data_IF_959320130146
#
_entry.id   IF_959320130146
#
_cell.length_a   1.000
_cell.length_b   1.000
_cell.length_c   1.000
_cell.angle_alpha   90.00
_cell.angle_beta   90.00
_cell.angle_gamma   90.00
#
_symmetry.space_group_name_H-M   'P 1'
#
loop_
_entity.id
_entity.type
_entity.pdbx_description
1 polymer ?
#
# COMPACT_ATOMS: atom_id res chain seq x y z
N UNK A 1 -15.01 -54.23 -42.83
CA UNK A 1 -14.62 -53.41 -41.60
C UNK A 1 -14.43 -51.98 -41.54
N UNK A 2 -15.57 -51.44 -42.09
CA UNK A 2 -15.52 -49.69 -42.11
C UNK A 2 -15.35 -49.48 -40.81
N UNK A 3 -13.82 -48.41 -40.88
CA UNK A 3 -13.54 -48.22 -39.78
C UNK A 3 -14.34 -46.57 -39.83
N UNK A 4 -14.52 -46.42 -38.56
CA UNK A 4 -15.78 -45.52 -38.15
C UNK A 4 -15.16 -44.03 -37.78
N UNK A 5 -14.48 -43.52 -39.09
CA UNK A 5 -13.81 -42.31 -39.27
C UNK A 5 -14.29 -41.15 -38.64
N UNK A 6 -15.99 -41.33 -38.95
CA UNK A 6 -16.55 -40.03 -38.06
C UNK A 6 -16.57 -39.72 -36.90
N UNK A 7 -16.39 -40.96 -35.98
CA UNK A 7 -16.78 -41.01 -34.87
C UNK A 7 -15.08 -40.65 -34.14
N UNK A 8 -14.20 -40.80 -35.10
CA UNK A 8 -12.79 -40.79 -34.55
C UNK A 8 -12.65 -39.30 -35.05
N UNK A 9 -13.15 -38.58 -35.50
CA UNK A 9 -12.80 -37.22 -35.97
C UNK A 9 -14.08 -36.55 -35.31
N UNK A 10 -14.64 -36.98 -34.92
CA UNK A 10 -15.89 -36.07 -34.05
C UNK A 10 -14.61 -35.91 -32.20
N UNK A 11 -14.40 -36.89 -32.25
CA UNK A 11 -13.47 -37.21 -31.33
C UNK A 11 -12.35 -36.27 -31.06
N UNK A 12 -11.90 -36.34 -31.88
CA UNK A 12 -10.46 -35.12 -32.00
C UNK A 12 -11.00 -33.73 -32.15
N UNK A 13 -11.71 -33.45 -32.59
CA UNK A 13 -12.77 -32.61 -32.80
C UNK A 13 -12.81 -31.55 -31.22
N UNK A 14 -13.75 -32.65 -30.64
CA UNK A 14 -14.11 -32.37 -29.64
C UNK A 14 -13.12 -32.05 -28.33
N UNK A 15 -11.34 -33.47 -28.30
CA UNK A 15 -10.39 -32.83 -28.08
C UNK A 15 -9.74 -31.51 -27.47
N UNK A 16 -9.94 -30.67 -29.45
CA UNK A 16 -9.19 -29.47 -29.52
C UNK A 16 -10.00 -28.75 -29.11
N UNK A 17 -11.62 -28.89 -28.97
CA UNK A 17 -12.73 -27.88 -28.49
C UNK A 17 -12.22 -27.51 -27.22
N UNK A 18 -11.92 -28.92 -26.42
CA UNK A 18 -11.41 -28.86 -24.31
C UNK A 18 -10.56 -28.32 -24.32
N UNK A 19 -9.10 -28.23 -25.07
CA UNK A 19 -8.17 -27.66 -25.22
C UNK A 19 -7.90 -26.06 -25.17
N UNK A 20 -8.74 -25.69 -26.49
CA UNK A 20 -8.89 -24.56 -27.05
C UNK A 20 -9.63 -23.50 -25.69
N UNK A 21 -10.61 -24.23 -24.97
CA UNK A 21 -11.16 -23.75 -23.85
C UNK A 21 -10.70 -23.88 -22.58
N UNK A 22 -10.18 -24.08 -22.23
CA UNK A 22 -9.04 -24.40 -21.28
C UNK A 22 -7.76 -23.80 -21.27
N UNK A 23 -7.46 -23.34 -22.80
CA UNK A 23 -5.98 -22.20 -23.03
C UNK A 23 -6.81 -20.78 -22.65
N UNK A 24 -7.79 -20.66 -22.85
CA UNK A 24 -8.96 -19.43 -23.15
C UNK A 24 -9.34 -19.08 -21.82
N UNK A 25 -9.70 -19.82 -20.89
CA UNK A 25 -9.58 -19.77 -19.70
C UNK A 25 -8.27 -19.04 -18.76
N UNK A 26 -7.46 -20.15 -19.08
CA UNK A 26 -5.97 -19.94 -18.22
C UNK A 26 -5.66 -18.39 -18.61
N UNK A 27 -5.10 -18.03 -20.26
CA UNK A 27 -5.20 -16.92 -21.09
C UNK A 27 -5.93 -15.63 -20.06
N UNK A 28 -7.22 -16.14 -19.72
CA UNK A 28 -8.28 -15.02 -19.28
C UNK A 28 -7.83 -14.91 -17.68
N UNK A 29 -7.83 -15.95 -17.20
CA UNK A 29 -7.41 -15.74 -15.54
C UNK A 29 -6.20 -15.22 -15.52
N UNK A 30 -5.08 -15.61 -16.11
CA UNK A 30 -3.36 -14.78 -16.14
C UNK A 30 -3.70 -13.27 -16.55
N UNK A 31 -4.68 -12.59 -17.52
CA UNK A 31 -4.64 -11.21 -17.49
C UNK A 31 -5.22 -10.17 -16.32
N UNK A 32 -6.12 -11.33 -15.43
CA UNK A 32 -6.79 -10.60 -14.37
C UNK A 32 -5.25 -10.57 -13.11
N UNK A 33 -4.48 -11.62 -13.16
CA UNK A 33 -3.73 -12.00 -12.11
C UNK A 33 -2.74 -10.40 -11.75
N UNK A 34 -2.62 -10.35 -13.41
CA UNK A 34 -1.24 -9.07 -13.41
C UNK A 34 -2.03 -7.90 -12.91
N UNK A 35 -3.21 -7.52 -12.80
CA UNK A 35 -3.82 -6.48 -12.39
C UNK A 35 -3.82 -6.06 -10.37
N UNK A 36 -2.93 -7.15 -9.83
CA UNK A 36 -2.81 -7.51 -8.37
C UNK A 36 -1.38 -7.38 -7.68
N UNK A 37 -0.45 -6.95 -8.83
CA UNK A 37 0.88 -6.54 -8.42
C UNK A 37 0.76 -5.16 -6.93
N UNK A 38 0.10 -5.74 -5.89
CA UNK A 38 0.41 -4.73 -4.75
C UNK A 38 1.31 -4.56 -4.09
N UNK A 39 2.06 -5.51 -3.75
CA UNK A 39 3.36 -5.42 -2.75
C UNK A 39 4.40 -4.90 -3.02
N UNK A 40 4.38 -3.99 -4.26
CA UNK A 40 5.31 -2.85 -4.47
C UNK A 40 5.35 -1.42 -4.38
N UNK A 41 3.60 -0.98 -4.33
CA UNK A 41 3.07 0.21 -4.17
C UNK A 41 3.34 0.59 -2.42
N UNK A 42 3.24 -0.27 -1.41
CA UNK A 42 3.06 -0.03 -0.20
C UNK A 42 4.53 0.83 0.32
N UNK A 43 5.65 -0.46 0.04
CA UNK A 43 7.10 0.37 0.14
C UNK A 43 7.20 1.78 -0.18
N UNK A 44 6.65 2.53 -1.45
CA UNK A 44 7.11 3.52 -2.50
C UNK A 44 5.98 4.19 -1.39
N UNK A 45 5.07 3.92 -1.16
CA UNK A 45 4.07 5.10 -0.18
C UNK A 45 4.34 5.56 0.74
N UNK A 46 5.32 4.48 1.79
CA UNK A 46 6.20 4.74 3.16
C UNK A 46 7.06 5.70 2.89
N UNK A 47 8.12 5.37 2.05
CA UNK A 47 9.44 6.58 1.69
C UNK A 47 8.59 7.71 1.13
N UNK A 48 7.59 7.99 0.49
CA UNK A 48 7.00 9.23 0.14
C UNK A 48 6.78 10.07 1.17
N UNK A 49 6.25 9.72 2.28
CA UNK A 49 5.87 10.34 3.57
C UNK A 49 7.03 10.24 4.87
N UNK A 50 8.25 9.97 4.48
CA UNK A 50 9.37 10.00 5.31
C UNK A 50 9.28 11.42 6.31
N UNK A 51 9.31 12.33 5.71
CA UNK A 51 9.23 13.65 5.92
C UNK A 51 7.63 14.73 6.25
N UNK A 52 6.54 13.60 6.47
CA UNK A 52 5.58 14.26 6.80
C UNK A 52 6.02 14.89 8.32
N UNK A 53 5.18 15.82 8.57
CA UNK A 53 5.11 15.76 9.69
C UNK A 53 4.08 15.21 10.55
N UNK A 54 4.64 14.35 12.42
CA UNK A 54 3.37 14.09 12.61
C UNK A 54 2.41 14.84 13.42
N UNK A 55 1.21 14.09 13.42
CA UNK A 55 -0.36 15.21 13.88
C UNK A 55 -0.56 14.28 14.86
N UNK A 56 -1.08 15.01 16.11
CA UNK A 56 -2.00 14.42 16.87
C UNK A 56 -2.95 14.47 17.43
N UNK A 57 -4.17 14.01 17.42
CA UNK A 57 -5.41 14.64 17.99
C UNK A 57 -5.79 14.19 19.35
N UNK A 58 -6.15 15.03 19.86
CA UNK A 58 -7.09 14.70 21.39
C UNK A 58 -8.28 14.56 20.82
N UNK A 59 -8.78 13.73 21.72
CA UNK A 59 -9.71 12.93 21.82
C UNK A 59 -10.80 13.89 22.49
N UNK A 60 -11.89 14.59 21.95
CA UNK A 60 -12.89 15.08 21.93
C UNK A 60 -13.75 14.22 21.82
N UNK A 61 -13.82 12.97 22.60
CA UNK A 61 -14.90 12.06 22.51
C UNK A 61 -16.36 12.69 23.71
N UNK A 62 -17.07 12.78 22.91
CA UNK A 62 -18.26 12.92 23.88
C UNK A 62 -18.89 11.20 24.08
N UNK A 63 -18.35 10.83 25.37
CA UNK A 63 -18.88 8.92 25.85
C UNK A 63 -20.44 9.00 25.17
N UNK A 64 -20.43 8.62 24.61
CA UNK A 64 -21.82 7.62 24.20
C UNK A 64 -21.88 6.55 25.10
N UNK A 65 -22.12 6.85 26.40
CA UNK A 65 -22.32 5.34 27.00
C UNK A 65 -22.62 5.87 28.89
N UNK A 66 -23.51 4.87 29.42
CA UNK A 66 -23.91 5.71 31.15
C UNK A 66 -22.73 5.72 31.76
N UNK A 67 -22.79 7.40 32.49
CA UNK A 67 -22.06 7.99 32.86
C UNK A 67 -21.33 6.93 34.03
N UNK A 68 -20.28 6.86 33.81
CA UNK A 68 -18.86 6.12 34.51
C UNK A 68 -17.86 7.27 34.48
N UNK A 69 -17.73 7.83 35.16
CA UNK A 69 -16.65 8.89 35.98
C UNK A 69 -15.82 9.49 34.42
N UNK A 70 -16.04 11.19 34.29
CA UNK A 70 -14.60 11.90 33.42
C UNK A 70 -13.77 11.26 33.44
N UNK A 71 -12.97 10.35 33.05
CA UNK A 71 -11.91 10.06 32.45
C UNK A 71 -11.14 11.33 31.71
N UNK A 72 -10.24 12.24 32.59
CA UNK A 72 -10.10 13.39 31.65
C UNK A 72 -9.78 13.54 30.37
N UNK A 73 -10.30 14.35 29.81
CA UNK A 73 -9.59 14.88 28.40
C UNK A 73 -8.50 15.11 27.68
N UNK A 74 -7.62 14.37 28.66
CA UNK A 74 -6.07 14.69 28.08
C UNK A 74 -5.45 12.90 27.24
N UNK A 75 -6.01 12.32 26.93
CA UNK A 75 -5.94 11.31 25.49
C UNK A 75 -5.42 12.01 24.54
N UNK A 76 -3.97 11.78 23.80
CA UNK A 76 -3.74 11.76 23.01
C UNK A 76 -3.43 10.84 21.71
N UNK A 77 -4.11 10.82 20.12
CA UNK A 77 -4.01 9.63 19.99
C UNK A 77 -3.29 10.35 18.42
N UNK A 78 -2.85 9.18 17.82
CA UNK A 78 -2.00 9.65 16.34
C UNK A 78 -3.32 8.98 15.68
N UNK A 79 -4.01 9.56 14.72
CA UNK A 79 -5.08 9.12 13.33
C UNK A 79 -4.32 8.99 11.92
N UNK A 80 -4.15 8.03 11.71
CA UNK A 80 -3.41 8.05 10.34
C UNK A 80 -4.04 6.62 9.23
N UNK A 81 -4.69 7.52 8.47
CA UNK A 81 -5.38 7.30 7.11
C UNK A 81 -4.52 7.17 5.78
N UNK A 82 -4.46 6.07 5.26
CA UNK A 82 -3.07 5.45 4.03
C UNK A 82 -4.43 5.16 2.67
N UNK A 83 -4.69 6.17 1.81
CA UNK A 83 -5.36 5.73 0.49
C UNK A 83 -4.62 5.90 -0.37
N UNK A 84 -4.78 4.81 -1.76
CA UNK A 84 -4.64 4.99 -3.00
C UNK A 84 -5.44 4.79 -3.73
N UNK A 85 -5.67 6.03 -4.60
CA UNK A 85 -6.69 5.85 -5.58
C UNK A 85 -5.62 5.70 -7.00
N UNK A 86 -6.55 5.13 -8.00
CA UNK A 86 -6.15 5.00 -9.44
C UNK A 86 -7.51 5.42 -10.26
N UNK A 87 -7.07 6.97 -10.68
CA UNK A 87 -7.39 8.26 -11.80
C UNK A 87 -7.10 7.61 -13.27
N UNK A 88 -8.07 7.42 -13.77
CA UNK A 88 -8.29 7.70 -15.42
C UNK A 88 -8.16 8.73 -15.82
N UNK A 89 -9.14 9.98 -15.06
CA UNK A 89 -8.94 11.34 -15.55
C UNK A 89 -8.01 12.26 -14.49
N UNK A 90 -6.81 12.07 -14.38
CA UNK A 90 -5.52 12.43 -13.17
C UNK A 90 -6.13 13.99 -13.01
N UNK A 91 -6.07 14.95 -14.25
CA UNK A 91 -5.78 16.00 -13.95
C UNK A 91 -7.79 16.84 -13.30
N UNK A 92 -8.78 16.28 -13.80
CA UNK A 92 -10.19 15.84 -12.73
C UNK A 92 -9.87 15.81 -11.65
N UNK A 93 -9.48 14.28 -11.18
CA UNK A 93 -9.60 13.94 -9.77
C UNK A 93 -8.33 14.61 -9.38
N UNK A 94 -7.51 15.01 -9.76
CA UNK A 94 -6.84 15.74 -9.07
C UNK A 94 -7.30 17.21 -8.32
N UNK A 95 -8.06 17.67 -9.44
CA UNK A 95 -8.99 19.10 -8.77
C UNK A 95 -10.28 18.82 -7.70
N UNK A 96 -10.50 17.93 -8.11
CA UNK A 96 -11.37 17.25 -6.92
C UNK A 96 -10.80 16.54 -5.59
N UNK A 97 -9.78 16.20 -5.54
CA UNK A 97 -9.04 16.36 -4.29
C UNK A 97 -8.73 17.59 -3.88
N UNK A 98 -8.01 18.30 -4.45
CA UNK A 98 -7.96 19.70 -3.80
C UNK A 98 -9.13 20.35 -3.17
N UNK A 99 -10.20 20.32 -4.25
CA UNK A 99 -11.86 21.31 -3.29
C UNK A 99 -11.82 20.73 -2.42
N UNK A 100 -11.83 18.97 -2.25
CA UNK A 100 -12.30 18.01 -0.81
C UNK A 100 -11.37 18.54 0.53
N UNK A 101 -9.96 18.97 0.14
CA UNK A 101 -9.06 19.27 1.11
C UNK A 101 -9.90 20.51 1.46
N UNK A 102 -10.02 21.61 0.64
CA UNK A 102 -10.46 22.85 1.29
C UNK A 102 -11.81 22.85 1.81
N UNK A 103 -12.76 22.09 1.18
CA UNK A 103 -13.54 22.13 1.82
C UNK A 103 -13.83 21.50 3.53
N UNK A 104 -13.39 20.49 3.69
CA UNK A 104 -12.92 19.65 4.63
C UNK A 104 -12.01 20.91 5.80
N UNK A 105 -11.45 21.77 5.58
CA UNK A 105 -10.27 22.44 6.03
C UNK A 105 -8.89 21.89 6.35
N UNK A 106 -8.45 21.03 5.48
CA UNK A 106 -7.33 20.03 5.47
C UNK A 106 -6.12 21.18 4.76
N UNK A 107 -5.00 21.29 5.37
CA UNK A 107 -3.83 21.58 4.91
C UNK A 107 -2.93 20.52 4.25
N UNK A 108 -2.26 20.62 3.64
CA UNK A 108 -1.56 20.14 2.58
C UNK A 108 -0.27 20.66 3.32
N UNK A 109 0.89 19.60 3.97
CA UNK A 109 1.93 19.14 4.38
C UNK A 109 3.16 18.82 3.63
N UNK A 110 2.54 17.67 3.03
CA UNK A 110 3.50 16.99 2.09
C UNK A 110 2.99 17.02 0.59
N UNK A 111 3.36 17.43 -0.63
CA UNK A 111 3.30 17.31 -1.74
C UNK A 111 4.37 16.76 -2.74
N UNK A 112 4.21 15.47 -3.19
CA UNK A 112 5.60 15.47 -4.22
C UNK A 112 4.33 14.28 -5.83
N UNK A 113 4.67 14.95 -6.86
CA UNK A 113 4.64 14.17 -8.30
C UNK A 113 5.79 14.16 -8.88
N UNK A 114 5.34 13.09 -9.27
CA UNK A 114 6.71 12.51 -10.18
C UNK A 114 5.67 11.36 -11.39
N UNK A 115 6.22 11.24 -12.44
CA UNK A 115 5.81 10.38 -13.38
C UNK A 115 5.58 11.61 -14.64
N UNK A 116 5.33 10.84 -15.79
CA UNK A 116 4.77 11.39 -17.25
C UNK A 116 3.33 10.93 -17.28
N UNK A 117 2.92 11.96 -18.08
CA UNK A 117 1.28 11.85 -18.59
C UNK A 117 1.04 10.40 -19.50
N UNK A 118 0.04 10.09 -18.20
CA UNK A 118 -0.22 8.50 -18.06
C UNK A 118 0.17 7.29 -17.39
N UNK A 119 1.35 7.81 -16.53
CA UNK A 119 1.73 6.84 -15.41
C UNK A 119 2.24 8.44 -14.33
N UNK A 120 1.54 8.94 -14.42
CA UNK A 120 1.46 10.31 -13.65
C UNK A 120 1.20 9.62 -11.52
N UNK A 121 1.92 10.30 -10.87
CA UNK A 121 1.62 9.97 -9.29
C UNK A 121 1.75 10.91 -8.29
N UNK A 122 0.73 11.46 -7.61
CA UNK A 122 0.75 12.25 -6.99
C UNK A 122 0.93 11.71 -5.71
N UNK A 123 1.91 11.69 -4.19
CA UNK A 123 1.09 11.82 -2.80
C UNK A 123 0.89 13.16 -2.08
N UNK A 124 0.28 13.34 -1.25
CA UNK A 124 -0.30 14.24 -0.49
C UNK A 124 0.13 13.35 0.85
N UNK A 125 0.35 14.41 1.59
CA UNK A 125 0.48 14.57 3.40
C UNK A 125 -0.44 15.56 3.41
N UNK A 126 -1.70 15.26 4.53
CA UNK A 126 -2.54 16.34 4.66
C UNK A 126 -2.88 16.12 6.01
N UNK A 127 -3.07 16.91 6.71
CA UNK A 127 -3.94 17.39 8.06
C UNK A 127 -5.21 17.83 7.94
N UNK A 128 -6.03 16.96 9.06
CA UNK A 128 -7.22 16.78 8.78
C UNK A 128 -7.33 17.21 10.25
N UNK A 129 -8.62 17.88 10.46
CA UNK A 129 -9.12 18.13 11.50
C UNK A 129 -9.84 17.07 12.19
N UNK A 130 -10.03 16.45 13.40
CA UNK A 130 -10.38 14.93 14.04
C UNK A 130 -11.36 15.20 13.65
N UNK A 131 -12.23 16.41 13.91
CA UNK A 131 -13.92 16.09 12.95
C UNK A 131 -14.47 16.04 12.25
N UNK A 132 -13.56 16.67 10.77
CA UNK A 132 -13.84 16.79 9.68
C UNK A 132 -13.34 14.93 9.07
N UNK A 133 -12.25 14.39 10.09
CA UNK A 133 -11.47 13.28 9.25
C UNK A 133 -11.92 12.08 8.58
N UNK A 134 -13.64 11.47 9.25
CA UNK A 134 -14.12 10.64 8.57
C UNK A 134 -15.16 10.69 7.44
N UNK A 135 -15.58 12.15 7.03
CA UNK A 135 -16.05 12.93 6.54
C UNK A 135 -15.50 13.07 5.14
N UNK A 136 -13.72 13.53 5.28
CA UNK A 136 -13.00 13.71 4.53
C UNK A 136 -12.57 12.39 4.06
N UNK A 137 -12.50 11.21 4.19
CA UNK A 137 -11.97 9.76 4.28
C UNK A 137 -13.20 9.53 2.89
N UNK A 138 -14.46 9.55 3.41
CA UNK A 138 -15.53 9.25 2.61
C UNK A 138 -15.62 10.45 1.19
N UNK A 139 -15.56 11.11 1.40
CA UNK A 139 -15.57 12.04 0.14
C UNK A 139 -13.83 11.89 -0.87
N UNK A 140 -13.04 11.52 -0.35
CA UNK A 140 -11.82 11.41 -1.08
C UNK A 140 -11.97 9.67 -1.44
N UNK A 141 -12.71 8.88 -1.26
CA UNK A 141 -13.43 7.52 -1.28
C UNK A 141 -13.93 7.10 -2.78
N UNK A 142 -14.91 8.80 -3.26
CA UNK A 142 -15.47 8.93 -4.53
C UNK A 142 -15.05 9.59 -5.68
N UNK A 143 -13.61 9.47 -5.51
CA UNK A 143 -12.24 10.26 -6.90
C UNK A 143 -11.94 8.98 -7.03
N UNK A 144 -12.02 9.04 -8.43
CA UNK A 144 -11.15 7.35 -9.30
C UNK A 144 -11.83 6.68 -8.57
N UNK A 145 -11.05 5.65 -8.51
CA UNK A 145 -10.61 3.86 -8.23
C UNK A 145 -10.33 3.58 -7.16
N UNK A 146 -10.65 3.45 -6.32
CA UNK A 146 -9.76 3.14 -4.76
C UNK A 146 -9.41 2.22 -4.98
N UNK A 147 -8.04 2.08 -4.53
CA UNK A 147 -7.22 0.34 -4.34
C UNK A 147 -6.71 0.58 -3.14
N UNK A 148 -6.68 1.23 -2.08
CA UNK A 148 -6.16 0.69 -0.70
C UNK A 148 -7.24 1.95 0.35
N UNK A 149 -7.62 0.96 1.14
CA UNK A 149 -7.91 2.35 2.47
C UNK A 149 -7.79 1.70 3.78
N UNK A 150 -6.69 2.12 4.20
CA UNK A 150 -6.21 1.84 5.83
C UNK A 150 -6.30 3.15 6.63
N UNK A 151 -6.66 2.24 7.93
CA UNK A 151 -6.64 3.61 8.85
C UNK A 151 -5.74 3.01 10.47
N UNK A 152 -5.07 3.32 11.16
CA UNK A 152 -4.48 3.26 12.05
C UNK A 152 -4.81 4.39 13.30
N UNK A 153 -4.93 4.17 14.40
CA UNK A 153 -5.60 4.65 15.68
C UNK A 153 -4.17 4.17 16.95
N UNK A 154 -3.39 5.08 16.78
CA UNK A 154 -2.29 4.83 17.79
C UNK A 154 -2.21 5.71 19.39
N UNK A 155 -2.57 4.85 20.43
CA UNK A 155 -2.68 6.08 21.85
C UNK A 155 -1.34 6.36 22.11
N UNK A 156 -0.83 7.58 21.87
CA UNK A 156 0.11 8.67 22.33
C UNK A 156 0.39 9.13 23.62
N UNK A 157 -0.74 8.72 24.83
CA UNK A 157 -1.09 9.55 25.95
C UNK A 157 0.19 9.25 26.33
N UNK A 158 0.76 8.26 26.76
CA UNK A 158 1.77 7.61 27.58
C UNK A 158 2.98 8.42 27.17
N UNK A 159 3.65 8.05 25.93
CA UNK A 159 4.82 9.02 25.56
C UNK A 159 4.61 10.79 25.43
N UNK A 160 3.06 11.21 25.54
CA UNK A 160 3.03 12.93 25.88
C UNK A 160 3.23 12.94 27.50
N UNK A 161 2.53 12.13 28.11
CA UNK A 161 2.55 11.87 29.42
C UNK A 161 4.38 12.03 29.85
N UNK A 162 5.17 11.12 29.32
CA UNK A 162 6.88 10.38 29.90
C UNK A 162 7.28 11.86 29.56
N UNK A 163 6.83 12.46 28.40
CA UNK A 163 7.35 13.56 27.93
C UNK A 163 7.78 14.89 28.60
N UNK A 164 6.53 15.39 29.05
CA UNK A 164 5.75 16.19 30.08
C UNK A 164 6.87 15.97 31.54
N UNK A 165 6.63 14.63 32.10
CA UNK A 165 7.24 14.51 33.42
C UNK A 165 8.99 14.92 32.92
N UNK A 166 9.51 14.74 32.48
CA UNK A 166 10.85 14.65 31.99
C UNK A 166 10.98 16.08 31.94
N UNK A 167 10.32 16.66 31.15
CA UNK A 167 10.31 18.00 31.26
C UNK A 167 10.27 19.19 32.26
N UNK A 168 9.60 18.92 33.23
CA UNK A 168 9.44 19.07 34.71
C UNK A 168 10.00 18.62 35.73
N UNK A 169 11.01 17.62 35.44
CA UNK A 169 12.16 17.15 36.17
C UNK A 169 13.17 17.89 35.91
N UNK A 170 13.58 17.98 34.52
CA UNK A 170 14.98 19.45 34.03
C UNK A 170 14.44 20.62 34.62
N UNK A 171 13.12 20.96 34.78
CA UNK A 171 13.02 22.30 35.04
C UNK A 171 12.70 22.55 37.03
N UNK A 172 13.06 21.58 37.27
CA UNK A 172 13.12 21.48 38.76
C UNK A 172 14.80 20.99 38.72
N UNK A 173 15.62 20.47 38.06
CA UNK A 173 16.82 20.46 38.34
C UNK A 173 17.50 21.88 37.93
N UNK A 174 17.26 22.73 36.61
CA UNK A 174 17.37 24.50 36.32
C UNK A 174 17.41 25.28 37.48
N UNK A 175 16.22 24.98 38.25
CA UNK A 175 15.90 25.75 39.07
C UNK A 175 16.81 25.48 40.57
N UNK A 176 17.42 24.69 40.28
CA UNK A 176 18.42 23.87 41.69
C UNK A 176 19.45 24.08 41.50
N UNK A 177 19.94 24.44 40.28
CA UNK A 177 21.03 24.86 39.57
C UNK A 177 21.22 26.05 39.67
N UNK A 178 20.30 27.10 39.49
CA UNK A 178 20.39 28.34 39.55
C UNK A 178 20.11 29.21 40.82
N UNK A 179 19.48 28.50 41.91
CA UNK A 179 20.34 28.72 42.95
C UNK A 179 21.65 28.86 43.46
N UNK A 180 21.69 27.40 43.65
CA UNK A 180 23.62 27.34 43.46
C UNK A 180 24.04 28.14 43.50
N UNK A 181 23.96 28.82 41.77
CA UNK A 181 24.92 29.46 40.92
C UNK A 181 24.92 30.88 42.01
N UNK A 182 23.62 31.26 42.56
CA UNK A 182 23.34 32.13 43.41
C UNK A 182 24.05 32.43 44.99
N UNK A 183 24.65 30.89 45.41
CA UNK A 183 24.87 30.39 47.06
C UNK A 183 27.11 30.85 46.86
N UNK A 184 27.32 31.14 46.20
CA UNK A 184 28.63 31.75 46.16
C UNK A 184 29.50 30.42 45.81
N UNK A 185 30.69 30.12 45.03
CA UNK A 185 31.13 29.25 45.12
C UNK A 185 33.04 29.70 44.63
N UNK A 186 33.84 28.92 44.30
CA UNK A 186 34.75 29.45 43.82
C UNK A 186 34.68 29.21 41.39
N UNK A 187 35.30 30.04 40.96
CA UNK A 187 35.23 30.27 39.84
C UNK A 187 34.80 29.26 39.02
N UNK A 188 35.54 27.80 39.43
CA UNK A 188 36.10 27.06 38.62
C UNK A 188 34.13 26.35 38.54
N UNK A 189 34.02 26.39 40.31
CA UNK A 189 32.49 25.65 40.04
C UNK A 189 31.57 26.52 39.72
N UNK A 190 31.25 27.81 39.61
CA UNK A 190 30.43 28.42 38.31
C UNK A 190 30.24 27.92 37.35
N UNK A 191 31.66 27.85 36.59
CA UNK A 191 31.42 27.30 35.63
C UNK A 191 31.11 26.34 35.03
N UNK A 192 31.42 25.49 36.01
CA UNK A 192 30.88 23.88 36.00
C UNK A 192 29.40 24.13 36.09
N UNK A 193 29.05 24.85 37.12
CA UNK A 193 27.30 25.36 37.08
C UNK A 193 26.49 25.63 36.18
N UNK A 194 27.29 26.88 34.90
CA UNK A 194 27.05 27.67 34.18
C UNK A 194 26.70 26.20 33.03
N UNK A 195 27.77 25.59 32.97
CA UNK A 195 27.89 24.95 31.53
C UNK A 195 26.87 23.94 31.83
N UNK A 196 26.53 23.43 33.11
CA UNK A 196 25.71 22.65 33.19
C UNK A 196 24.11 22.79 33.38
N UNK A 197 23.90 24.19 33.37
CA UNK A 197 22.66 24.95 33.44
C UNK A 197 22.23 24.79 31.66
N UNK A 198 23.88 25.62 31.14
CA UNK A 198 23.20 25.79 29.44
C UNK A 198 22.85 24.13 28.90
N UNK A 199 23.25 23.08 29.42
CA UNK A 199 22.92 21.64 28.67
C UNK A 199 21.47 21.26 29.55
N UNK A 200 21.14 21.49 30.75
CA UNK A 200 19.81 21.55 30.89
C UNK A 200 18.91 22.34 30.16
N UNK A 201 18.95 23.80 30.09
CA UNK A 201 18.26 24.42 29.06
C UNK A 201 17.98 23.98 27.72
N UNK A 202 19.06 23.42 26.80
CA UNK A 202 19.04 22.85 25.53
C UNK A 202 18.57 21.50 25.57
N UNK A 203 18.20 20.82 26.66
CA UNK A 203 17.26 19.77 26.77
C UNK A 203 15.90 19.70 27.05
N UNK A 204 15.70 20.88 27.73
CA UNK A 204 14.51 21.48 28.35
C UNK A 204 13.75 22.37 26.76
N UNK A 205 14.66 22.49 25.73
CA UNK A 205 14.02 23.44 24.48
C UNK A 205 13.55 22.13 23.86
N UNK A 206 14.61 21.24 23.61
CA UNK A 206 14.63 20.35 22.88
C UNK A 206 13.17 19.25 23.22
N UNK A 207 12.83 19.10 24.59
CA UNK A 207 11.95 18.86 24.68
C UNK A 207 10.44 19.50 24.67
N UNK A 208 10.60 20.71 25.09
CA UNK A 208 9.90 22.09 24.08
C UNK A 208 9.36 21.72 22.75
N UNK A 209 10.25 21.32 21.77
CA UNK A 209 9.88 21.10 20.61
C UNK A 209 9.12 20.13 20.81
N UNK A 210 9.24 18.68 21.19
CA UNK A 210 8.45 17.95 20.91
C UNK A 210 7.36 17.91 21.35
N UNK A 211 6.98 18.56 22.70
CA UNK A 211 5.59 18.74 23.13
C UNK A 211 5.10 19.46 22.39
N UNK A 212 5.46 20.02 22.05
CA UNK A 212 4.84 21.20 21.01
C UNK A 212 4.18 20.70 20.01
N UNK A 213 5.02 19.68 19.54
CA UNK A 213 4.39 18.37 18.60
C UNK A 213 2.48 17.81 18.56
N UNK A 214 2.83 17.98 20.28
CA UNK A 214 1.30 16.98 21.11
C UNK A 214 0.55 18.59 21.15
N UNK A 215 1.14 19.69 21.73
CA UNK A 215 -0.15 20.59 22.29
C UNK A 215 -0.08 21.66 21.41
N UNK A 216 0.36 21.83 19.57
CA UNK A 216 -0.16 22.71 18.96
C UNK A 216 -1.87 22.76 18.42
N UNK A 217 -1.91 23.53 19.02
CA UNK A 217 -3.36 24.45 18.04
C UNK A 217 -3.74 23.75 17.18
N UNK A 218 -2.82 22.69 15.95
CA UNK A 218 -3.94 22.16 14.90
C UNK A 218 -3.41 20.66 15.81
N UNK A 219 -4.61 20.40 16.29
CA UNK A 219 -4.83 19.23 16.61
C UNK A 219 -4.96 18.61 14.96
N UNK A 220 -4.28 17.75 14.77
CA UNK A 220 -4.73 17.47 13.05
C UNK A 220 -4.45 15.34 13.07
N UNK A 221 -5.64 15.06 12.48
CA UNK A 221 -5.28 13.97 11.64
C UNK A 221 -4.70 13.21 10.40
N UNK A 222 -3.59 12.88 10.25
CA UNK A 222 -2.74 12.71 9.09
C UNK A 222 -3.59 12.00 7.93
N UNK A 223 -3.51 12.36 6.84
CA UNK A 223 -4.19 11.49 5.48
C UNK A 223 -3.18 11.62 4.78
N UNK A 224 -2.54 10.10 4.34
CA UNK A 224 -1.60 9.96 3.24
C UNK A 224 -2.11 9.51 1.89
N UNK A 225 -2.67 10.31 0.99
CA UNK A 225 -3.22 9.92 -0.18
C UNK A 225 -2.42 9.95 -1.43
N UNK A 226 -2.35 8.85 -1.83
CA UNK A 226 -1.56 8.44 -3.43
C UNK A 226 -2.82 8.59 -4.76
N UNK A 227 -2.36 9.36 -5.41
CA UNK A 227 -3.29 9.50 -6.81
C UNK A 227 -2.29 8.72 -7.58
N UNK A 228 -2.60 7.97 -8.58
CA UNK A 228 -2.07 7.39 -9.41
C UNK A 228 -2.90 7.69 -10.67
N UNK A 229 -2.06 8.01 -11.98
CA UNK A 229 -2.58 7.85 -12.83
C UNK A 229 -2.67 6.83 -13.93
N UNK A 230 -3.92 5.57 -14.09
CA UNK A 230 -4.00 4.84 -14.84
C UNK A 230 -4.39 4.87 -16.22
N UNK A 231 -3.95 4.51 -17.62
CA UNK A 231 -4.56 4.39 -18.29
C UNK A 231 -5.89 3.44 -18.31
N UNK A 232 -7.09 4.28 -18.75
CA UNK A 232 -8.64 3.84 -18.85
C UNK A 232 -8.35 2.17 -19.86
N UNK A 233 -8.71 1.33 -18.90
CA UNK A 233 -8.81 -0.23 -19.20
C UNK A 233 -9.05 0.04 -20.80
N UNK A 234 -8.18 -0.05 -21.62
CA UNK A 234 -8.85 -0.38 -23.42
C UNK A 234 -9.66 -1.80 -23.75
N UNK A 235 -10.58 -1.18 -23.32
CA UNK A 235 -11.42 -3.03 -24.11
C UNK A 235 -10.73 -4.02 -24.32
N UNK A 236 -10.40 -5.08 -23.72
CA UNK A 236 -9.23 -5.74 -23.97
C UNK A 236 -10.10 -6.24 -25.46
N UNK A 237 -9.36 -6.24 -26.37
CA UNK A 237 -9.57 -6.72 -27.31
C UNK A 237 -9.76 -8.02 -27.40
N UNK A 238 -11.19 -8.94 -27.70
CA UNK A 238 -10.74 -10.19 -27.11
C UNK A 238 -10.09 -10.83 -27.96
N UNK A 239 -9.25 -10.94 -29.61
CA UNK A 239 -8.22 -10.82 -30.25
C UNK A 239 -6.81 -11.29 -30.03
N UNK A 240 -6.51 -10.74 -29.28
CA UNK A 240 -5.30 -11.67 -28.66
C UNK A 240 -5.06 -12.68 -28.25
N UNK A 241 -6.77 -12.97 -26.86
CA UNK A 241 -6.62 -13.25 -25.99
C UNK A 241 -7.28 -15.07 -26.92
N UNK A 242 -7.70 -15.11 -28.25
CA UNK A 242 -8.06 -15.93 -28.90
C UNK A 242 -7.46 -16.31 -29.81
N UNK A 243 -6.47 -15.57 -30.60
CA UNK A 243 -5.22 -15.53 -31.36
C UNK A 243 -3.98 -16.67 -30.41
N UNK A 244 -4.00 -16.13 -28.94
CA UNK A 244 -2.78 -16.90 -28.43
C UNK A 244 -3.45 -18.20 -27.53
N UNK A 245 -4.55 -18.63 -27.53
CA UNK A 245 -5.59 -20.04 -27.06
C UNK A 245 -5.39 -20.84 -28.18
N UNK A 246 -5.83 -20.15 -29.89
CA UNK A 246 -5.53 -20.77 -30.55
C UNK A 246 -4.46 -21.52 -31.08
N UNK A 247 -3.18 -20.57 -30.96
CA UNK A 247 -1.95 -20.99 -31.28
C UNK A 247 -1.60 -21.84 -29.69
N UNK A 248 -1.65 -21.76 -28.55
CA UNK A 248 -1.61 -22.68 -27.93
C UNK A 248 -1.99 -24.19 -28.04
N UNK A 249 -3.35 -23.88 -28.24
CA UNK A 249 -4.46 -25.21 -28.76
C UNK A 249 -3.64 -25.90 -29.80
N UNK A 250 -3.48 -25.36 -30.62
CA UNK A 250 -2.75 -25.83 -32.17
C UNK A 250 -1.23 -27.09 -31.59
N UNK A 251 -0.97 -26.19 -30.94
CA UNK A 251 0.60 -26.37 -31.01
C UNK A 251 0.37 -27.75 -29.98
N UNK A 252 0.30 -27.76 -29.00
CA UNK A 252 -0.51 -29.11 -27.71
C UNK A 252 -1.02 -30.18 -28.61
N UNK A 253 -2.36 -30.15 -29.52
CA UNK A 253 -3.06 -30.57 -30.36
C UNK A 253 -1.69 -31.53 -31.61
N UNK A 254 -0.89 -30.60 -32.24
CA UNK A 254 -0.08 -31.29 -32.98
C UNK A 254 1.20 -32.14 -32.39
N UNK A 255 1.64 -31.81 -31.23
CA UNK A 255 2.32 -32.49 -30.22
C UNK A 255 1.91 -33.81 -29.80
N UNK A 256 0.49 -34.21 -29.36
CA UNK A 256 -0.34 -35.35 -29.39
C UNK A 256 -0.35 -35.84 -30.49
N UNK A 257 -0.58 -35.77 -31.70
CA UNK A 257 -0.88 -35.73 -32.77
C UNK A 257 0.54 -36.64 -33.41
N UNK A 258 1.78 -35.85 -33.16
CA UNK A 258 3.18 -36.03 -33.71
C UNK A 258 3.55 -36.93 -32.59
N UNK A 259 3.11 -37.36 -30.95
CA UNK A 259 3.53 -38.19 -30.57
C UNK A 259 3.13 -39.70 -30.60
N UNK A 260 1.73 -39.55 -31.04
CA UNK A 260 1.27 -40.88 -31.66
C UNK A 260 1.67 -41.79 -32.21
N UNK A 261 1.70 -40.74 -33.91
CA UNK A 261 2.26 -41.02 -35.02
C UNK A 261 4.01 -41.40 -34.83
N UNK A 262 4.95 -41.37 -33.90
CA UNK A 262 6.09 -41.65 -33.53
C UNK A 262 6.01 -43.18 -32.60
N UNK A 263 5.15 -42.80 -32.13
CA UNK A 263 4.55 -44.44 -31.04
C UNK A 263 4.20 -45.46 -31.91
N UNK A 264 3.44 -45.22 -33.21
CA UNK A 264 2.85 -46.23 -33.69
C UNK A 264 4.14 -46.64 -35.15
N UNK A 265 5.15 -45.72 -35.49
CA UNK A 265 5.99 -45.99 -36.23
C UNK A 265 7.31 -46.86 -35.18
N UNK A 266 7.33 -46.49 -33.96
CA UNK A 266 8.14 -47.40 -33.22
C UNK A 266 7.36 -48.70 -32.90
N UNK A 267 6.37 -48.51 -32.67
CA UNK A 267 5.53 -50.40 -32.87
C UNK A 267 5.98 -51.12 -33.79
N UNK A 268 5.47 -50.57 -35.24
CA UNK A 268 5.83 -50.36 -36.46
C UNK A 268 7.11 -51.58 -36.56
N UNK A 269 8.14 -50.60 -36.46
CA UNK A 269 9.74 -51.15 -36.72
C UNK A 269 9.85 -52.26 -35.92
N UNK A 270 9.50 -52.39 -34.48
CA UNK A 270 9.69 -53.29 -33.48
C UNK A 270 9.58 -54.68 -34.07
N UNK A 271 7.49 -54.97 -34.33
CA UNK A 271 7.37 -56.18 -34.98
C UNK A 271 8.47 -56.37 -36.45
N UNK A 272 7.85 -55.18 -37.12
CA UNK A 272 9.37 -56.07 -38.27
C UNK A 272 10.80 -56.50 -37.69
N UNK A 273 11.19 -56.45 -36.64
CA UNK A 273 12.30 -56.66 -35.72
C UNK A 273 12.14 -58.02 -35.85
N UNK A 274 10.86 -57.62 -35.09
CA UNK A 274 10.65 -59.60 -34.21
C UNK A 274 10.79 -60.41 -35.21
N UNK A 275 9.80 -59.87 -36.98
CA UNK A 275 9.09 -60.61 -37.92
C UNK A 275 11.36 -61.19 -38.66
N UNK A 276 12.19 -60.19 -38.30
CA UNK A 276 12.83 -60.57 -39.38
C UNK A 276 13.53 -61.55 -38.33
N UNK A 277 13.90 -61.43 -37.39
CA UNK A 277 14.61 -61.95 -36.37
C UNK A 277 14.33 -63.51 -36.35
N UNK A 278 12.86 -63.84 -36.38
CA UNK A 278 11.98 -64.81 -36.61
C UNK A 278 12.92 -65.76 -38.18
N UNK A 279 12.22 -64.86 -38.83
CA UNK A 279 13.23 -65.61 -40.13
C UNK A 279 14.35 -66.08 -40.32
N UNK A 280 15.26 -65.08 -39.45
CA UNK A 280 16.67 -65.33 -39.64
C UNK A 280 17.00 -66.99 -38.37
N UNK A 281 16.33 -67.37 -37.59
CA UNK A 281 16.33 -68.19 -36.27
C UNK A 281 15.50 -69.92 -36.65
N UNK A 282 15.00 -69.36 -38.38
CA UNK A 282 13.87 -71.07 -38.86
C UNK A 282 14.62 -71.20 -40.17
#
# INVERSE_FOLDING_TARGET
>A
MTFPWKRAAMWAAALYLALFALAFVNEWRRRDVDRTATGFEQSQQESAFTNARKNYASAKMEAVGPATQPIGNSQKYEKIASLTQRSTEFDSDRARVEAGIKAHQGIVQVERGSGLKGKRVLHLGIGVPPEKFDSFIEAMRGIGTTALIATVKNDKTNEYLQLRAKRASLEKTRTALDALQGSGGSVDERIHVQNELTTVEEKIQELGVSLGDFDSQNELCTVKLTLEEVRAPRRASLLPVLVAALGWSAFVYAGIGGGLLALMMAAWALVALIARVRVMAG
#
